data_IF_890842182378
#
_entry.id   IF_890842182378
#
_cell.length_a   1.000
_cell.length_b   1.000
_cell.length_c   1.000
_cell.angle_alpha   90.00
_cell.angle_beta   90.00
_cell.angle_gamma   90.00
#
_symmetry.space_group_name_H-M   'P 1'
#
loop_
_entity.id
_entity.type
_entity.pdbx_description
1 polymer ?
#
# COMPACT_ATOMS: atom_id res chain seq x y z
N UNK A 1 -13.33 -6.85 -7.19
CA UNK A 1 -14.00 -6.71 -5.62
C UNK A 1 -15.27 -6.81 -6.12
N UNK A 2 -15.94 -8.33 -5.18
CA UNK A 2 -17.51 -8.47 -5.18
C UNK A 2 -18.57 -7.64 -3.93
N UNK A 3 -19.96 -7.38 -4.34
CA UNK A 3 -20.48 -7.25 -3.07
C UNK A 3 -20.29 -8.26 -2.39
N UNK A 4 -20.17 -9.18 -2.22
CA UNK A 4 -20.33 -10.83 -1.48
C UNK A 4 -19.41 -11.56 -1.26
N UNK A 5 -18.90 -12.65 -0.57
CA UNK A 5 -17.82 -13.26 -0.28
C UNK A 5 -18.99 -15.03 -1.17
N UNK A 6 -18.36 -14.90 -2.68
CA UNK A 6 -19.45 -15.66 -3.55
C UNK A 6 -19.04 -15.72 -4.80
N UNK A 7 -19.19 -16.09 -5.73
CA UNK A 7 -19.05 -16.13 -7.28
C UNK A 7 -20.32 -15.45 -8.03
N UNK A 8 -21.38 -15.93 -7.45
CA UNK A 8 -22.66 -15.81 -8.02
C UNK A 8 -22.86 -14.44 -6.94
N UNK A 9 -22.74 -13.26 -6.24
CA UNK A 9 -22.57 -11.98 -6.54
C UNK A 9 -21.72 -11.70 -7.29
N UNK A 10 -22.58 -10.11 -8.18
CA UNK A 10 -21.76 -9.27 -8.81
C UNK A 10 -20.26 -8.56 -8.76
N UNK A 11 -19.83 -8.47 -9.75
CA UNK A 11 -18.41 -7.66 -10.10
C UNK A 11 -18.82 -6.32 -9.72
N UNK A 12 -18.17 -5.75 -8.69
CA UNK A 12 -18.26 -4.09 -8.30
C UNK A 12 -17.26 -3.18 -8.43
N UNK A 13 -16.35 -3.89 -8.54
CA UNK A 13 -14.85 -3.36 -9.11
C UNK A 13 -13.75 -4.39 -10.14
N UNK A 14 -12.77 -3.69 -11.23
CA UNK A 14 -12.00 -4.72 -11.64
C UNK A 14 -10.95 -3.92 -11.69
N UNK A 15 -9.90 -4.56 -10.47
CA UNK A 15 -8.56 -4.00 -11.15
C UNK A 15 -7.96 -4.91 -11.91
N UNK A 16 -6.65 -3.95 -12.75
CA UNK A 16 -6.39 -4.29 -14.18
C UNK A 16 -4.73 -4.64 -14.05
N UNK A 17 -4.68 -4.17 -12.55
CA UNK A 17 -2.92 -3.67 -12.33
C UNK A 17 -2.38 -4.89 -10.93
N UNK A 18 -1.96 -5.32 -11.19
CA UNK A 18 -1.18 -6.02 -9.56
C UNK A 18 -0.48 -4.94 -8.63
N UNK A 19 -0.90 -5.46 -7.28
CA UNK A 19 0.38 -4.84 -6.16
C UNK A 19 -0.02 -3.98 -5.51
N UNK A 20 -1.59 -3.19 -5.98
CA UNK A 20 -2.20 -2.40 -5.24
C UNK A 20 -2.15 -2.60 -3.85
N UNK A 21 -1.92 -2.08 -2.60
CA UNK A 21 -1.71 -2.28 -1.11
C UNK A 21 -3.73 -2.38 -1.03
N UNK A 22 -4.03 -3.65 -0.33
CA UNK A 22 -5.37 -3.91 0.00
C UNK A 22 -5.36 -4.05 1.38
N UNK A 23 -6.73 -3.21 1.95
CA UNK A 23 -6.25 -4.15 3.83
C UNK A 23 -7.53 -4.59 3.93
N UNK A 24 -7.04 -5.93 4.84
CA UNK A 24 -7.96 -7.06 5.15
C UNK A 24 -8.90 -6.31 6.22
N UNK A 25 -10.03 -6.45 5.87
CA UNK A 25 -11.16 -6.28 7.07
C UNK A 25 -12.24 -6.99 7.50
N UNK A 26 -11.89 -7.86 7.15
CA UNK A 26 -12.97 -9.22 7.50
C UNK A 26 -12.63 -10.51 6.15
N UNK A 27 -13.15 -11.68 6.56
CA UNK A 27 -12.42 -12.94 6.24
C UNK A 27 -13.74 -13.47 6.51
N UNK A 28 -14.10 -14.62 5.19
CA UNK A 28 -15.11 -15.31 5.04
C UNK A 28 -14.71 -16.38 4.19
N UNK A 29 -14.42 -17.91 5.13
CA UNK A 29 -14.01 -18.81 4.34
C UNK A 29 -12.37 -18.39 3.24
N UNK A 30 -12.98 -18.64 2.06
CA UNK A 30 -11.35 -18.05 0.92
C UNK A 30 -11.81 -16.89 0.39
N UNK A 31 -12.48 -16.20 0.99
CA UNK A 31 -12.87 -14.70 0.69
C UNK A 31 -12.06 -13.77 1.90
N UNK A 32 -11.96 -12.66 1.30
CA UNK A 32 -11.42 -11.35 2.51
C UNK A 32 -11.83 -9.92 1.98
N UNK A 33 -12.96 -9.73 2.82
CA UNK A 33 -13.53 -8.40 2.70
C UNK A 33 -12.06 -7.68 2.84
N UNK A 34 -11.86 -6.79 1.89
CA UNK A 34 -10.92 -5.68 1.41
C UNK A 34 -11.22 -4.29 1.24
N UNK A 35 -10.84 -3.23 1.93
CA UNK A 35 -11.02 -1.88 1.60
C UNK A 35 -9.40 -1.13 0.86
N UNK A 36 -9.46 -0.06 -0.14
CA UNK A 36 -8.38 0.27 -0.52
C UNK A 36 -8.47 1.76 -0.27
N UNK A 37 -6.81 2.21 -1.08
CA UNK A 37 -6.79 3.87 -0.57
C UNK A 37 -7.55 4.52 -0.61
N UNK A 38 -8.71 4.60 -1.81
CA UNK A 38 -9.92 5.47 -1.72
C UNK A 38 -10.84 4.61 -0.70
N UNK A 39 -11.39 4.32 0.49
CA UNK A 39 -12.15 3.92 0.98
C UNK A 39 -13.31 2.63 0.26
N UNK A 40 -12.98 2.18 -1.04
CA UNK A 40 -13.68 1.19 -1.26
C UNK A 40 -13.48 0.01 -0.72
N UNK A 41 -14.87 -0.81 -0.67
CA UNK A 41 -14.35 -2.18 0.03
C UNK A 41 -15.12 -2.83 -0.75
N UNK A 42 -15.19 -4.10 -0.91
CA UNK A 42 -16.07 -5.26 -1.37
C UNK A 42 -14.56 -6.67 -0.74
N UNK A 43 -15.13 -7.83 -1.18
CA UNK A 43 -14.72 -8.75 -1.54
C UNK A 43 -13.68 -9.39 -2.75
N UNK A 44 -12.61 -9.97 -2.33
CA UNK A 44 -11.69 -10.42 -3.15
C UNK A 44 -11.50 -11.97 -2.45
N UNK A 45 -11.38 -12.83 -3.74
CA UNK A 45 -10.76 -14.12 -3.06
C UNK A 45 -9.43 -14.51 -2.98
N UNK A 46 -8.88 -14.92 -2.20
CA UNK A 46 -8.07 -15.01 -1.48
C UNK A 46 -6.43 -15.33 -2.48
N UNK A 47 -6.85 -16.24 -3.50
CA UNK A 47 -6.07 -16.48 -4.69
C UNK A 47 -5.67 -15.51 -5.72
N UNK A 48 -5.87 -14.28 -5.59
CA UNK A 48 -6.35 -12.85 -6.44
C UNK A 48 -5.31 -11.99 -5.05
N UNK A 49 -5.18 -12.39 -4.22
CA UNK A 49 -4.01 -11.52 -2.91
C UNK A 49 -2.91 -12.11 -2.88
N UNK A 50 -1.72 -11.00 -2.47
CA UNK A 50 -0.20 -11.47 -2.55
C UNK A 50 -0.24 -11.55 -1.48
N UNK A 51 0.96 -11.71 -0.48
CA UNK A 51 1.79 -11.54 0.76
C UNK A 51 2.60 -10.45 0.38
N UNK A 52 3.05 -10.19 -0.86
CA UNK A 52 4.25 -9.11 -0.92
C UNK A 52 3.39 -7.98 -0.20
N UNK A 53 4.20 -7.25 0.44
CA UNK A 53 3.77 -5.65 1.21
C UNK A 53 4.12 -4.06 0.06
N UNK A 54 3.18 -4.20 0.00
CA UNK A 54 2.86 -2.78 -1.02
C UNK A 54 2.56 -1.31 0.36
N UNK A 55 2.45 0.13 -0.60
CA UNK A 55 2.10 1.05 -0.08
C UNK A 55 2.30 1.95 -1.35
N UNK A 56 1.25 2.91 -0.91
CA UNK A 56 1.03 4.32 -1.81
C UNK A 56 1.30 5.50 -0.95
N UNK A 57 1.71 6.32 -1.57
CA UNK A 57 2.10 7.43 -1.29
C UNK A 57 0.18 8.06 -0.68
N UNK A 58 -0.12 8.37 0.02
CA UNK A 58 -1.30 9.19 0.83
C UNK A 58 -2.04 9.62 0.05
N UNK A 59 -3.51 9.02 -0.74
CA UNK A 59 -3.51 10.15 -1.48
C UNK A 59 -4.21 11.65 -0.57
N UNK A 60 -4.57 11.57 0.22
CA UNK A 60 -5.13 12.81 1.19
C UNK A 60 -3.60 13.84 0.80
N UNK A 61 -2.37 13.74 0.52
CA UNK A 61 -1.66 14.63 0.55
C UNK A 61 -1.69 15.59 -0.56
N UNK A 62 -1.65 16.96 -0.14
CA UNK A 62 -1.40 17.97 -1.29
C UNK A 62 -0.34 18.42 -1.57
N UNK A 63 0.99 17.45 -1.41
CA UNK A 63 2.69 17.54 -1.51
C UNK A 63 3.27 16.20 -1.58
N UNK A 64 4.07 16.31 -2.80
CA UNK A 64 4.94 14.75 -2.82
C UNK A 64 5.59 14.80 -1.77
N UNK A 65 6.22 13.20 -1.71
CA UNK A 65 6.91 12.69 -0.10
C UNK A 65 7.97 12.87 -0.68
N UNK A 66 9.02 13.19 0.60
CA UNK A 66 10.36 12.73 0.29
C UNK A 66 10.88 11.62 -0.15
N UNK A 67 11.62 10.55 -0.90
CA UNK A 67 12.55 9.60 -0.73
C UNK A 67 14.30 9.98 -0.45
N UNK A 68 14.19 9.61 0.94
CA UNK A 68 15.49 10.13 1.50
C UNK A 68 16.28 8.74 1.01
N UNK A 69 17.51 9.43 1.39
CA UNK A 69 19.26 8.50 1.74
C UNK A 69 18.69 7.71 3.08
N UNK A 70 18.62 8.70 4.21
CA UNK A 70 19.01 7.80 5.64
C UNK A 70 17.18 8.50 6.19
N UNK A 71 16.44 7.18 7.16
CA UNK A 71 16.04 8.03 7.98
C UNK A 71 15.52 9.11 9.21
N UNK A 72 15.91 10.07 8.86
CA UNK A 72 16.10 11.07 9.28
C UNK A 72 15.56 12.44 8.26
N UNK A 73 15.04 13.33 8.93
CA UNK A 73 14.33 14.40 8.35
C UNK A 73 15.60 15.67 7.69
N UNK A 74 15.40 16.40 7.13
CA UNK A 74 16.29 16.87 6.12
C UNK A 74 17.55 16.31 5.66
N UNK A 75 17.69 14.68 5.55
CA UNK A 75 18.42 14.04 4.93
C UNK A 75 18.14 14.22 3.38
N UNK A 76 19.58 13.82 2.27
CA UNK A 76 19.71 14.11 1.61
C UNK A 76 18.57 13.05 0.74
N UNK A 77 17.85 14.25 -0.48
CA UNK A 77 17.12 13.93 -1.38
C UNK A 77 17.25 13.33 -2.21
N UNK A 78 16.67 11.66 -2.70
CA UNK A 78 16.93 10.71 -3.61
C UNK A 78 15.67 11.15 -4.76
N UNK A 79 14.62 11.26 -4.40
CA UNK A 79 13.78 11.73 -4.90
C UNK A 79 12.43 12.37 -5.01
N UNK A 80 11.28 12.56 -5.13
CA UNK A 80 10.08 13.10 -4.92
C UNK A 80 8.92 11.93 -5.31
N UNK A 81 7.97 11.69 -4.47
CA UNK A 81 6.74 11.02 -4.87
C UNK A 81 5.67 11.34 -4.96
N UNK A 82 4.93 11.46 -5.64
CA UNK A 82 3.57 11.98 -5.78
C UNK A 82 2.68 10.97 -5.14
N UNK A 83 1.81 11.98 -4.61
CA UNK A 83 0.26 11.21 -3.93
C UNK A 83 0.10 10.21 -5.35
N UNK A 84 -0.35 8.85 -4.68
CA UNK A 84 -0.93 7.38 -4.90
C UNK A 84 0.23 6.96 -5.83
N UNK A 85 1.83 6.93 -6.03
CA UNK A 85 3.02 6.59 -6.39
C UNK A 85 2.55 5.02 -5.31
N UNK A 86 2.85 3.76 -5.95
CA UNK A 86 3.03 2.57 -5.03
C UNK A 86 4.40 2.47 -5.13
N UNK A 87 4.60 2.46 -4.14
CA UNK A 87 5.87 1.65 -3.93
C UNK A 87 5.65 0.25 -2.99
N UNK A 88 7.24 -0.81 -3.00
CA UNK A 88 6.86 -2.24 -2.19
C UNK A 88 7.93 -1.59 -0.71
N UNK A 89 7.07 -2.16 0.14
CA UNK A 89 7.71 -2.14 1.72
C UNK A 89 8.83 -3.08 1.51
N UNK A 90 9.80 -2.59 1.89
CA UNK A 90 11.14 -3.24 1.99
C UNK A 90 11.64 -3.77 3.76
N UNK A 91 11.11 -2.22 4.46
CA UNK A 91 11.37 -2.39 5.72
C UNK A 91 10.55 -1.43 6.04
N UNK A 92 10.53 -1.52 7.58
CA UNK A 92 9.44 -0.55 8.11
C UNK A 92 9.44 -0.20 9.54
N UNK A 93 10.31 0.81 10.56
CA UNK A 93 10.42 0.86 11.99
C UNK A 93 9.01 1.80 12.13
N UNK A 94 9.02 2.26 13.31
CA UNK A 94 8.09 3.08 14.16
C UNK A 94 7.49 4.45 12.91
N UNK A 95 8.31 4.89 12.08
CA UNK A 95 8.51 5.99 11.65
C UNK A 95 8.73 6.33 10.38
N UNK A 96 9.59 5.22 9.68
CA UNK A 96 9.69 5.48 8.89
C UNK A 96 9.88 3.59 7.83
N UNK A 97 9.84 4.12 6.53
CA UNK A 97 9.65 2.86 5.49
C UNK A 97 10.50 2.88 5.05
N UNK A 98 11.71 1.78 4.58
CA UNK A 98 12.45 1.75 3.99
C UNK A 98 11.77 0.86 2.09
N UNK A 99 11.45 1.75 1.03
CA UNK A 99 11.13 1.37 0.36
C UNK A 99 11.73 1.21 -1.07
N UNK A 100 11.05 0.78 -2.11
CA UNK A 100 11.51 0.18 -3.66
C UNK A 100 9.98 1.30 -4.47
N UNK A 101 10.82 2.50 -5.27
CA UNK A 101 10.05 3.06 -6.18
C UNK A 101 10.02 2.56 -7.74
N UNK A 102 9.88 2.82 -8.49
CA UNK A 102 10.05 2.10 -10.26
C UNK A 102 10.34 0.69 -10.50
N UNK A 103 9.34 -0.05 -9.70
CA UNK A 103 9.90 -1.64 -10.02
C UNK A 103 11.56 -1.86 -9.29
N UNK A 104 11.54 -1.15 -7.94
CA UNK A 104 12.56 -1.41 -7.49
C UNK A 104 14.07 -0.82 -7.50
N UNK A 105 14.25 -0.11 -8.91
CA UNK A 105 15.28 0.76 -9.39
C UNK A 105 15.84 1.56 -8.10
N UNK A 106 14.88 2.21 -7.62
CA UNK A 106 15.01 3.59 -6.68
C UNK A 106 14.87 3.40 -5.75
N UNK A 107 15.61 3.15 -4.14
CA UNK A 107 15.19 2.85 -2.83
C UNK A 107 15.84 4.02 -1.82
N UNK A 108 15.05 4.00 -1.19
CA UNK A 108 15.32 4.86 0.21
C UNK A 108 13.94 4.89 1.43
N UNK A 109 13.93 6.21 2.21
CA UNK A 109 13.14 6.09 3.37
C UNK A 109 12.13 6.95 3.08
N UNK A 110 10.87 6.53 3.28
CA UNK A 110 9.60 7.85 3.44
C UNK A 110 9.21 7.60 4.69
N UNK A 111 8.65 8.46 5.09
CA UNK A 111 7.94 8.87 6.44
C UNK A 111 6.85 7.71 6.73
N UNK A 112 6.50 6.94 7.19
CA UNK A 112 5.37 6.53 7.71
C UNK A 112 4.05 6.99 7.01
N UNK A 113 4.09 8.08 8.33
CA UNK A 113 2.86 9.14 8.05
C UNK A 113 2.22 9.42 6.23
N UNK A 114 3.46 9.01 5.56
CA UNK A 114 3.08 9.32 4.50
C UNK A 114 2.66 8.46 3.27
N UNK A 115 2.26 6.96 3.98
CA UNK A 115 1.98 6.43 3.05
C UNK A 115 0.61 5.44 3.76
N UNK A 116 0.07 4.93 2.91
CA UNK A 116 -1.52 4.30 2.81
C UNK A 116 -0.92 2.72 2.80
N UNK A 117 -1.04 1.44 3.48
CA UNK A 117 -0.77 -0.11 3.36
C UNK A 117 0.17 -0.32 4.55
N UNK A 118 0.26 0.68 5.24
CA UNK A 118 1.25 0.01 6.82
C UNK A 118 -0.05 1.13 7.87
N UNK A 119 0.21 0.29 8.78
CA UNK A 119 -0.25 0.71 10.42
C UNK A 119 0.65 1.75 11.30
N UNK A 120 -0.07 2.74 11.84
CA UNK A 120 1.17 3.93 12.19
C UNK A 120 2.05 2.58 13.50
N UNK A 121 1.51 1.89 14.10
CA UNK A 121 2.44 1.03 15.20
C UNK A 121 2.83 -0.77 14.35
N UNK A 122 2.63 -0.62 13.10
CA UNK A 122 3.06 -1.40 12.48
C UNK A 122 4.47 -1.44 12.23
N UNK A 123 5.34 -2.65 12.03
CA UNK A 123 6.84 -2.95 11.87
C UNK A 123 6.87 -3.91 11.23
N UNK A 124 7.80 -3.93 10.29
CA UNK A 124 8.54 -4.79 9.23
C UNK A 124 9.72 -4.80 8.83
N UNK A 125 10.04 -5.85 9.37
CA UNK A 125 11.65 -6.91 9.00
C UNK A 125 11.71 -7.58 7.21
#
# INVERSE_FOLDING_TARGET
MRIGPDFEYAIQWLYRAPGLPLEIIGEYGNWRQVRDCDGISGWMHRSLLSGVRTAVVGPWRNSMASLSEQPRKGGREKAKLEPRVRVQILSCSMAWCYVGAENGSVRGFVEKSALWGVYPHETID
#
